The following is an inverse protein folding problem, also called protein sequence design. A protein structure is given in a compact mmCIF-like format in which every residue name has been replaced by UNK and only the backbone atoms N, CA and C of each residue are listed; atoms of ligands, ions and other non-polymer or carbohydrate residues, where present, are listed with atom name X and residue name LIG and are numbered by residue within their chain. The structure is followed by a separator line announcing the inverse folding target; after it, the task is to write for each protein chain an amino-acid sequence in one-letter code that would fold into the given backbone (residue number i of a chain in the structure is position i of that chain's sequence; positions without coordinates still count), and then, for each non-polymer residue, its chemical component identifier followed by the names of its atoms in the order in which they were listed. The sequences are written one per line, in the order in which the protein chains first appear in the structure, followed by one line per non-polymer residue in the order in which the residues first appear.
data_IF_474774562183
#
_entry.id   IF_474774562183
#
_cell.length_a   1.000
_cell.length_b   1.000
_cell.length_c   1.000
_cell.angle_alpha   90.00
_cell.angle_beta   90.00
_cell.angle_gamma   90.00
#
_symmetry.space_group_name_H-M   'P 1'
#
loop_
_entity.id
_entity.type
_entity.pdbx_description
1 polymer ?
#
# COMPACT_ATOMS: atom_id res chain seq x y z
N UNK A 1 3.40 24.81 -13.79
CA UNK A 1 4.05 23.72 -12.74
C UNK A 1 3.98 22.36 -12.66
N UNK A 2 3.09 21.91 -12.70
CA UNK A 2 2.79 20.05 -12.74
C UNK A 2 2.59 19.84 -14.04
N UNK A 3 2.40 20.59 -15.33
CA UNK A 3 2.39 19.70 -16.45
C UNK A 3 3.69 20.00 -16.88
N UNK A 4 4.45 21.20 -16.66
CA UNK A 4 5.77 21.14 -16.79
C UNK A 4 6.59 20.21 -16.27
N UNK A 5 6.04 19.53 -14.91
CA UNK A 5 7.44 18.66 -14.07
C UNK A 5 6.79 17.10 -15.05
N UNK A 6 5.84 17.06 -15.48
CA UNK A 6 5.37 15.58 -15.77
C UNK A 6 5.78 15.69 -17.31
N UNK A 7 5.84 16.65 -18.03
CA UNK A 7 6.41 16.84 -19.36
C UNK A 7 7.89 16.78 -19.60
N UNK A 8 8.68 17.41 -18.62
CA UNK A 8 10.28 16.75 -18.72
C UNK A 8 10.68 15.36 -18.01
N UNK A 9 9.59 14.68 -17.27
CA UNK A 9 9.81 13.53 -16.75
C UNK A 9 9.62 12.40 -17.91
N UNK A 10 8.59 12.94 -18.55
CA UNK A 10 7.97 12.12 -20.00
C UNK A 10 8.84 12.31 -21.07
N UNK A 11 9.73 13.22 -21.64
CA UNK A 11 10.21 13.45 -22.66
C UNK A 11 12.21 13.01 -22.01
N UNK A 12 12.06 12.18 -21.03
CA UNK A 12 13.34 11.93 -20.44
C UNK A 12 14.38 12.83 -19.87
N UNK A 13 13.76 14.45 -19.90
CA UNK A 13 14.57 15.53 -19.57
C UNK A 13 14.88 15.50 -17.35
N UNK A 14 14.06 14.61 -17.16
CA UNK A 14 13.76 14.01 -15.72
C UNK A 14 13.84 12.57 -14.92
N UNK A 15 14.66 12.60 -14.32
CA UNK A 15 14.88 11.08 -14.16
C UNK A 15 13.88 10.22 -12.92
N UNK A 16 13.35 11.31 -12.01
CA UNK A 16 12.46 11.08 -10.84
C UNK A 16 11.38 12.31 -11.44
N UNK A 17 10.30 11.53 -10.88
CA UNK A 17 9.15 12.24 -10.37
C UNK A 17 8.75 12.18 -8.83
N UNK A 18 8.16 12.67 -8.38
CA UNK A 18 7.61 13.11 -7.06
C UNK A 18 6.42 13.12 -7.12
N UNK A 19 5.01 12.55 -6.87
CA UNK A 19 3.70 13.34 -6.75
C UNK A 19 3.13 12.59 -5.94
N UNK A 20 1.81 13.23 -5.39
CA UNK A 20 0.73 12.27 -4.59
C UNK A 20 -0.12 11.57 -5.83
N UNK A 21 -1.39 11.25 -4.78
CA UNK A 21 -2.15 10.63 -5.99
C UNK A 21 -2.79 11.32 -6.54
N UNK A 22 -3.48 12.30 -6.08
CA UNK A 22 -4.27 13.49 -6.57
C UNK A 22 -3.54 13.98 -7.87
N UNK A 23 -2.07 14.20 -7.37
CA UNK A 23 -0.91 14.61 -8.40
C UNK A 23 -0.38 13.69 -9.64
N UNK A 24 -1.09 12.71 -10.02
CA UNK A 24 -0.81 11.83 -10.68
C UNK A 24 -2.13 11.11 -11.29
N UNK A 25 -3.45 11.38 -11.09
CA UNK A 25 -4.44 10.72 -11.93
C UNK A 25 -4.61 11.88 -12.85
N UNK A 26 -5.29 11.17 -13.94
CA UNK A 26 -5.27 11.69 -15.53
C UNK A 26 -3.77 11.88 -16.42
N UNK A 27 -2.69 11.10 -15.55
CA UNK A 27 -1.21 11.35 -16.29
C UNK A 27 -1.38 9.90 -16.66
N UNK A 28 -0.28 10.20 -18.00
CA UNK A 28 -0.03 8.85 -18.73
C UNK A 28 1.36 9.10 -18.59
N UNK A 29 2.12 8.11 -17.83
CA UNK A 29 3.87 7.98 -18.13
C UNK A 29 3.77 6.72 -18.90
N UNK A 30 4.79 6.93 -19.99
CA UNK A 30 5.34 5.51 -20.61
C UNK A 30 6.78 5.09 -20.39
N UNK A 31 6.88 3.80 -19.85
CA UNK A 31 8.18 3.43 -19.50
C UNK A 31 8.80 3.52 -18.43
N UNK A 32 7.79 3.40 -17.39
CA UNK A 32 8.24 3.98 -16.14
C UNK A 32 8.69 2.49 -15.28
N UNK A 33 10.39 2.59 -15.56
CA UNK A 33 10.84 1.42 -14.70
C UNK A 33 10.76 0.54 -13.26
N UNK A 34 10.77 2.11 -12.42
CA UNK A 34 10.59 1.80 -11.08
C UNK A 34 9.21 2.90 -10.45
N UNK A 35 8.51 2.02 -9.50
CA UNK A 35 7.78 2.88 -8.58
C UNK A 35 8.16 2.84 -7.20
N UNK A 36 7.84 3.69 -6.31
CA UNK A 36 8.40 3.71 -5.11
C UNK A 36 7.26 4.26 -4.36
N UNK A 37 6.70 3.38 -3.56
CA UNK A 37 5.67 3.91 -2.46
C UNK A 37 6.64 4.45 -0.81
N UNK A 38 6.46 5.74 -0.99
CA UNK A 38 6.74 6.83 -0.12
C UNK A 38 6.27 6.26 1.26
N UNK A 39 5.14 6.57 0.86
CA UNK A 39 3.91 5.88 2.02
C UNK A 39 2.81 5.38 1.37
N UNK A 40 2.29 4.08 1.88
CA UNK A 40 1.53 3.32 1.53
C UNK A 40 -0.13 3.74 1.27
N UNK A 41 -0.75 3.71 0.40
CA UNK A 41 -2.10 4.21 -0.05
C UNK A 41 -2.71 3.30 1.01
N UNK A 42 -3.74 4.47 2.20
CA UNK A 42 -4.72 3.80 2.69
C UNK A 42 -6.08 3.13 1.95
N UNK A 43 -6.14 2.28 2.49
CA UNK A 43 -7.96 1.84 2.10
C UNK A 43 -8.85 2.16 2.38
N UNK A 44 -9.55 2.56 1.22
CA UNK A 44 -11.19 3.35 0.98
C UNK A 44 -11.99 2.23 1.73
N UNK A 45 -12.92 2.62 2.29
CA UNK A 45 -13.72 1.76 2.80
C UNK A 45 -14.95 1.42 2.05
N UNK A 46 -14.76 2.42 0.89
CA UNK A 46 -15.85 2.46 -0.10
C UNK A 46 -16.07 1.13 -1.11
N UNK A 47 -14.63 0.52 -1.23
CA UNK A 47 -14.76 -0.97 -2.28
C UNK A 47 -14.13 0.22 -3.32
N UNK A 48 -13.65 1.01 -3.17
CA UNK A 48 -12.91 1.75 -4.82
C UNK A 48 -11.66 0.94 -5.04
N UNK A 49 -11.76 0.63 -6.31
CA UNK A 49 -10.36 -0.09 -7.06
C UNK A 49 -8.69 0.43 -6.13
N UNK A 50 -8.56 -0.51 -6.04
CA UNK A 50 -7.08 -0.06 -4.82
C UNK A 50 -6.11 0.61 -5.15
N UNK A 51 -6.44 1.85 -4.97
CA UNK A 51 -4.99 3.12 -5.17
C UNK A 51 -3.78 2.64 -5.21
N UNK A 52 -3.21 1.43 -4.86
CA UNK A 52 -2.06 0.46 -4.60
C UNK A 52 -1.99 -0.18 -6.13
N UNK A 53 -2.72 -1.13 -6.44
CA UNK A 53 -2.59 -1.62 -7.36
C UNK A 53 -2.73 -0.27 -9.27
N UNK A 54 -3.66 1.08 -8.99
CA UNK A 54 -3.25 1.99 -9.74
C UNK A 54 -1.43 2.35 -9.60
N UNK A 55 -1.12 2.72 -8.74
CA UNK A 55 0.37 3.05 -8.30
C UNK A 55 1.15 2.29 -9.23
N UNK A 56 1.27 0.94 -8.68
CA UNK A 56 2.17 -0.42 -8.71
C UNK A 56 1.91 -0.78 -10.94
N UNK A 57 0.58 -0.46 -11.17
CA UNK A 57 0.48 -0.68 -12.53
C UNK A 57 1.02 0.55 -13.38
N UNK A 58 2.04 1.71 -13.13
CA UNK A 58 2.85 2.53 -13.78
C UNK A 58 4.09 1.60 -14.15
N UNK A 59 4.68 1.03 -13.76
CA UNK A 59 5.76 0.03 -14.50
C UNK A 59 4.86 -1.64 -14.92
N UNK A 60 5.80 -2.43 -15.31
CA UNK A 60 5.95 -3.67 -16.27
C UNK A 60 4.71 -4.00 -17.27
N UNK A 61 4.81 -3.03 -18.26
CA UNK A 61 4.43 -2.92 -19.68
C UNK A 61 4.78 -3.81 -20.13
N UNK A 62 4.41 -4.71 -21.20
CA UNK A 62 4.74 -5.67 -22.23
C UNK A 62 5.88 -5.12 -23.08
N UNK A 63 6.61 -6.33 -22.10
CA UNK A 63 8.22 -6.21 -23.21
C UNK A 63 9.21 -5.41 -21.99
N UNK A 64 8.71 -4.80 -21.34
CA UNK A 64 9.53 -4.27 -20.05
C UNK A 64 8.96 -4.67 -18.97
N UNK A 65 10.46 -5.61 -18.07
CA UNK A 65 10.30 -5.58 -16.24
C UNK A 65 10.44 -4.44 -15.82
N UNK A 66 9.20 -4.57 -14.75
CA UNK A 66 9.29 -3.17 -13.79
C UNK A 66 9.25 -3.73 -12.53
N UNK A 67 9.39 -2.64 -11.80
CA UNK A 67 9.79 -2.86 -10.14
C UNK A 67 9.02 -2.01 -8.85
N UNK A 68 8.92 -3.26 -8.17
CA UNK A 68 8.17 -1.52 -7.33
C UNK A 68 8.71 -1.67 -6.01
N UNK A 69 8.74 -0.46 -4.99
CA UNK A 69 9.60 -0.86 -3.83
C UNK A 69 8.21 0.25 -2.97
N UNK A 70 7.92 -0.04 -1.61
CA UNK A 70 7.13 -0.05 -1.12
C UNK A 70 7.74 0.34 0.78
N UNK A 71 7.75 1.50 1.02
CA UNK A 71 8.06 1.32 2.31
C UNK A 71 6.84 0.94 3.63
N UNK A 72 7.63 0.24 4.42
CA UNK A 72 5.88 0.01 5.44
C UNK A 72 6.70 0.75 7.22
N UNK A 73 6.02 0.82 7.27
CA UNK A 73 6.13 1.42 9.09
C UNK A 73 5.21 0.95 10.14
N UNK A 74 5.99 0.24 10.92
CA UNK A 74 4.89 -0.78 11.54
C UNK A 74 4.75 0.53 13.15
N UNK A 75 4.45 1.71 12.92
CA UNK A 75 4.14 2.53 13.81
C UNK A 75 2.87 3.54 13.34
N UNK A 76 3.35 3.41 11.89
CA UNK A 76 2.01 3.82 11.27
C UNK A 76 0.55 3.10 11.25
N UNK A 77 -0.74 3.49 11.37
CA UNK A 77 -1.71 2.91 11.99
C UNK A 77 -2.29 2.07 10.66
N UNK A 78 -2.31 3.81 9.75
CA UNK A 78 -2.34 3.49 8.80
C UNK A 78 -2.03 2.04 8.11
N UNK A 79 -0.70 2.02 7.84
CA UNK A 79 0.15 0.30 7.35
C UNK A 79 0.18 -0.55 8.10
N UNK A 80 -0.34 -0.65 9.92
CA UNK A 80 -1.05 -1.57 10.34
C UNK A 80 -2.23 -2.43 10.26
N UNK A 81 -2.97 -1.32 9.69
CA UNK A 81 -4.42 -1.97 9.22
C UNK A 81 -4.68 -2.47 8.24
N UNK A 82 -3.48 -1.52 6.99
CA UNK A 82 -2.92 -2.52 5.74
C UNK A 82 -2.21 -3.95 5.65
N UNK A 83 -1.85 -4.41 6.75
CA UNK A 83 -0.45 -5.24 6.53
C UNK A 83 -1.60 -6.41 6.51
N UNK A 84 -2.26 -6.92 6.31
CA UNK A 84 -3.05 -8.38 6.11
C UNK A 84 -3.68 -7.88 4.24
N UNK A 85 -3.96 -7.46 4.31
CA UNK A 85 -4.24 -6.78 2.74
C UNK A 85 -2.67 -6.77 1.57
N UNK A 86 -1.86 -6.26 2.34
CA UNK A 86 -0.30 -6.66 1.81
C UNK A 86 -0.20 -7.97 1.22
N UNK A 87 0.10 -8.68 2.72
CA UNK A 87 0.17 -9.90 2.48
C UNK A 87 -0.10 -10.51 1.52
N UNK A 88 -2.31 -10.63 1.51
CA UNK A 88 -2.35 -10.75 0.63
C UNK A 88 -2.08 -10.91 -0.81
N UNK A 89 -1.98 -9.62 -1.25
CA UNK A 89 -1.96 -9.05 -3.03
C UNK A 89 -0.15 -9.50 -2.99
N UNK A 90 0.56 -9.84 -2.34
CA UNK A 90 2.12 -10.52 -2.30
C UNK A 90 1.56 -11.78 -2.89
N UNK A 91 0.73 -12.46 -1.99
CA UNK A 91 0.96 -14.35 -2.18
C UNK A 91 -0.57 -14.07 -3.44
N UNK A 92 -1.22 -13.59 -3.39
CA UNK A 92 -2.06 -13.70 -5.10
C UNK A 92 -1.37 -13.73 -6.18
N UNK A 93 -0.18 -12.45 -6.18
CA UNK A 93 0.72 -11.93 -7.51
C UNK A 93 1.78 -12.91 -7.25
N UNK A 94 1.79 -14.00 -6.95
CA UNK A 94 2.97 -15.14 -6.28
C UNK A 94 4.48 -14.12 -6.15
N UNK A 95 4.92 -13.10 -4.98
CA UNK A 95 5.56 -12.71 -4.67
C UNK A 95 6.04 -13.12 -3.60
N UNK A 96 7.60 -13.13 -3.21
CA UNK A 96 7.73 -13.28 -1.71
C UNK A 96 7.10 -12.03 -0.76
N UNK A 97 6.42 -13.26 0.21
CA UNK A 97 6.03 -12.39 1.40
C UNK A 97 7.33 -12.11 2.74
N UNK A 98 7.70 -11.10 2.93
CA UNK A 98 8.78 -11.28 4.01
C UNK A 98 8.00 -11.91 5.15
N UNK A 99 9.19 -12.45 6.17
CA UNK A 99 9.35 -13.38 7.28
C UNK A 99 7.78 -12.41 8.33
N UNK A 100 8.76 -11.01 8.49
CA UNK A 100 8.76 -10.59 9.55
C UNK A 100 7.29 -9.82 9.16
N UNK A 101 6.97 -9.61 8.22
CA UNK A 101 5.94 -8.72 7.84
C UNK A 101 4.28 -10.13 8.17
N UNK A 102 4.86 -11.47 8.12
CA UNK A 102 3.66 -12.46 8.35
C UNK A 102 3.86 -12.33 9.67
N UNK A 103 4.91 -12.85 10.52
CA UNK A 103 4.91 -12.33 12.04
C UNK A 103 4.16 -11.32 13.00
N UNK A 104 4.25 -9.80 11.77
CA UNK A 104 3.27 -8.67 12.53
C UNK A 104 2.37 -8.85 12.18
N UNK A 105 1.56 -9.42 10.99
CA UNK A 105 -0.03 -9.83 10.96
C UNK A 105 -0.67 -10.48 11.77
N UNK A 106 0.19 -11.66 12.39
CA UNK A 106 -0.24 -12.41 13.61
C UNK A 106 -0.76 -12.06 14.61
N UNK A 107 0.51 -11.14 15.13
CA UNK A 107 0.50 -10.48 16.27
C UNK A 107 -0.52 -9.24 16.51
N UNK A 108 -0.70 -8.63 15.44
CA UNK A 108 -1.98 -7.50 15.26
C UNK A 108 -3.15 -8.52 15.22
N UNK A 109 -3.09 -9.43 14.55
CA UNK A 109 -4.23 -10.14 15.03
C UNK A 109 -4.80 -10.97 16.13
N UNK A 110 -3.86 -11.51 16.81
CA UNK A 110 -3.93 -11.95 18.61
C UNK A 110 -3.96 -10.77 19.72
N UNK A 111 -3.60 -9.84 19.09
CA UNK A 111 -3.90 -8.49 19.98
C UNK A 111 -4.98 -8.01 19.80
N UNK A 112 -5.65 -7.90 18.88
CA UNK A 112 -7.28 -7.35 18.66
C UNK A 112 -7.87 -8.42 19.05
N UNK A 113 -7.84 -10.00 19.01
CA UNK A 113 -8.56 -10.85 19.83
C UNK A 113 -8.44 -10.98 20.94
N UNK A 114 -7.22 -10.62 21.66
CA UNK A 114 -7.83 -10.91 23.06
C UNK A 114 -8.34 -9.69 23.78
N UNK A 115 -7.85 -8.14 22.98
CA UNK A 115 -8.34 -7.07 23.90
C UNK A 115 -10.51 -6.99 23.38
N UNK A 116 -10.54 -7.61 22.57
CA UNK A 116 -12.17 -8.19 22.32
C UNK A 116 -12.71 -9.02 23.49
N UNK A 117 -12.15 -10.34 23.68
CA UNK A 117 -13.02 -10.98 24.83
C UNK A 117 -11.83 -10.57 26.20
N UNK A 118 -11.55 -9.40 26.51
CA UNK A 118 -11.21 -8.83 27.51
C UNK A 118 -12.15 -7.83 28.01
N UNK A 119 -12.61 -7.22 26.64
CA UNK A 119 -14.04 -5.86 26.90
C UNK A 119 -15.55 -7.05 27.04
N UNK A 120 -15.64 -8.18 26.22
CA UNK A 120 -16.58 -9.05 26.27
C UNK A 120 -17.03 -9.54 27.80
N UNK A 121 -15.67 -9.92 28.31
CA UNK A 121 -15.58 -10.41 29.43
C UNK A 121 -16.07 -9.49 30.52
N UNK A 122 -15.64 -8.22 30.45
CA UNK A 122 -15.87 -7.10 31.69
C UNK A 122 -17.48 -6.73 31.68
N UNK A 123 -18.39 -7.56 30.36
CA UNK A 123 -19.85 -6.66 30.47
C UNK A 123 -20.55 -7.54 30.92
N UNK A 124 -20.57 -8.92 31.13
CA UNK A 124 -21.09 -10.10 32.21
C UNK A 124 -21.35 -9.73 33.18
N UNK A 125 -20.64 -8.91 34.45
CA UNK A 125 -20.50 -8.60 35.32
C UNK A 125 -21.47 -7.38 35.99
N UNK A 126 -22.16 -6.57 35.43
CA UNK A 126 -22.67 -5.15 35.62
C UNK A 126 -24.35 -5.91 35.24
N UNK A 127 -24.60 -6.82 35.90
CA UNK A 127 -26.24 -7.03 36.72
C UNK A 127 -26.75 -7.37 38.08
N UNK A 128 -26.70 -6.50 39.13
CA UNK A 128 -27.14 -6.48 40.18
C UNK A 128 -27.92 -5.35 40.77
#
# INVERSE_FOLDING_TARGET
MRYQAVSKFATDQCDVLVATDVGARGLNFPNVQYVINYDLPSRDLRGSQNEYIHRIGRTGRIGNVGAVISYFDPSSINDKRNASYFVKVLQDSRQTVPEWMLEFVEENETSINNLSKDAFSNYDGEKN
#
